data_IF_274261887765
#
_entry.id   IF_274261887765
#
_cell.length_a   1.000
_cell.length_b   1.000
_cell.length_c   1.000
_cell.angle_alpha   90.00
_cell.angle_beta   90.00
_cell.angle_gamma   90.00
#
_symmetry.space_group_name_H-M   'P 1'
#
loop_
_entity.id
_entity.type
_entity.pdbx_description
1 polymer ?
#
# COMPACT_ATOMS: atom_id res chain seq x y z
N UNK A 1 -9.47 5.81 -0.47
CA UNK A 1 -8.48 7.01 0.46
C UNK A 1 -9.50 8.25 0.27
N UNK A 2 -10.22 8.98 0.61
CA UNK A 2 -10.53 10.15 0.80
C UNK A 2 -9.72 10.47 2.65
N UNK A 3 -8.36 10.93 2.51
CA UNK A 3 -8.09 11.82 3.30
C UNK A 3 -9.22 13.22 3.37
N UNK A 4 -9.57 13.48 4.50
CA UNK A 4 -10.24 14.70 4.17
C UNK A 4 -9.28 15.96 3.71
N UNK A 5 -9.72 16.72 2.53
CA UNK A 5 -8.67 17.35 1.90
C UNK A 5 -8.89 18.56 3.22
N UNK A 6 -7.17 19.41 3.35
CA UNK A 6 -7.43 20.29 4.78
C UNK A 6 -8.28 21.68 3.49
N UNK A 7 -9.65 22.22 4.25
CA UNK A 7 -10.59 22.90 3.77
C UNK A 7 -9.55 24.17 4.43
N UNK A 8 -9.70 25.58 3.33
CA UNK A 8 -8.72 26.68 3.54
C UNK A 8 -9.75 27.61 4.25
N UNK A 9 -9.57 28.51 5.22
CA UNK A 9 -9.97 29.28 6.51
C UNK A 9 -10.75 30.32 5.43
N UNK A 10 -11.89 30.99 6.28
CA UNK A 10 -12.90 31.90 5.48
C UNK A 10 -12.29 33.10 5.47
N UNK A 11 -12.21 33.59 4.78
CA UNK A 11 -12.14 35.23 3.99
C UNK A 11 -12.28 36.06 5.04
N UNK A 12 -13.49 35.74 5.52
CA UNK A 12 -14.22 36.55 6.66
C UNK A 12 -13.76 36.87 8.08
N UNK A 13 -12.27 36.24 8.40
CA UNK A 13 -11.73 35.60 9.82
C UNK A 13 -11.17 37.51 9.69
N UNK A 14 -11.16 38.59 10.48
CA UNK A 14 -10.37 39.69 10.60
C UNK A 14 -9.22 39.37 10.31
N UNK A 15 -8.85 38.50 11.12
CA UNK A 15 -7.31 37.82 11.00
C UNK A 15 -6.60 37.30 10.00
N UNK A 16 -7.34 37.19 8.70
CA UNK A 16 -6.50 36.23 7.58
C UNK A 16 -7.21 37.14 6.03
N UNK A 17 -5.52 38.28 5.90
CA UNK A 17 -5.85 38.39 4.71
C UNK A 17 -4.72 38.05 3.80
N UNK A 18 -5.05 37.87 2.54
CA UNK A 18 -5.03 37.16 1.23
C UNK A 18 -4.77 38.70 0.50
N UNK A 19 -3.46 38.69 -0.31
CA UNK A 19 -3.71 39.56 -1.61
C UNK A 19 -4.94 39.32 -2.64
N UNK A 20 -4.99 40.89 -2.60
CA UNK A 20 -6.17 41.06 -4.15
C UNK A 20 -5.85 39.86 -5.38
N UNK A 21 -4.05 39.79 -5.95
CA UNK A 21 -3.95 38.94 -6.68
C UNK A 21 -4.11 37.66 -6.35
N UNK A 22 -3.65 36.74 -5.42
CA UNK A 22 -3.94 35.40 -4.88
C UNK A 22 -5.52 35.28 -4.89
N UNK A 23 -6.89 35.95 -4.81
CA UNK A 23 -7.91 35.56 -4.65
C UNK A 23 -8.79 34.91 -6.13
N UNK A 24 -8.01 35.40 -7.19
CA UNK A 24 -8.28 34.80 -8.05
C UNK A 24 -8.05 33.20 -8.65
N UNK A 25 -6.74 33.07 -8.23
CA UNK A 25 -5.87 31.85 -8.02
C UNK A 25 -6.41 30.58 -7.07
N UNK A 26 -6.79 31.25 -5.69
CA UNK A 26 -7.24 30.73 -4.60
C UNK A 26 -9.04 30.35 -5.05
N UNK A 27 -9.41 30.97 -5.76
CA UNK A 27 -10.90 30.53 -6.63
C UNK A 27 -10.78 29.33 -7.16
N UNK A 28 -9.59 29.17 -8.05
CA UNK A 28 -9.42 27.92 -9.03
C UNK A 28 -9.03 27.05 -8.11
N UNK A 29 -8.03 27.21 -7.21
CA UNK A 29 -7.70 25.99 -6.59
C UNK A 29 -9.13 25.33 -5.60
N UNK A 30 -10.27 26.09 -4.90
CA UNK A 30 -11.14 25.32 -4.18
C UNK A 30 -11.82 25.34 -4.77
N UNK A 31 -12.37 25.66 -6.54
CA UNK A 31 -13.76 25.02 -7.19
C UNK A 31 -12.71 23.80 -7.93
N UNK A 32 -11.65 23.47 -8.14
CA UNK A 32 -11.30 22.41 -8.51
C UNK A 32 -11.33 21.22 -7.76
N UNK A 33 -10.94 21.94 -6.37
CA UNK A 33 -11.26 20.57 -5.40
C UNK A 33 -12.57 20.40 -5.11
N UNK A 34 -13.81 21.54 -5.22
CA UNK A 34 -14.69 20.97 -4.55
C UNK A 34 -15.81 20.73 -6.21
N UNK A 35 -15.33 20.62 -7.41
CA UNK A 35 -15.91 20.45 -8.27
C UNK A 35 -16.10 18.88 -8.52
N UNK A 36 -15.12 18.25 -8.52
CA UNK A 36 -14.65 16.77 -9.15
C UNK A 36 -15.87 15.44 -7.92
N UNK A 37 -16.63 15.13 -8.54
CA UNK A 37 -17.22 13.44 -8.51
C UNK A 37 -16.35 12.07 -8.56
N UNK A 38 -15.57 12.10 -9.45
CA UNK A 38 -14.82 11.76 -10.00
C UNK A 38 -13.59 11.79 -10.27
N UNK A 39 -12.45 11.35 -9.27
CA UNK A 39 -11.17 11.40 -9.31
C UNK A 39 -10.52 10.53 -9.96
N UNK A 40 -10.47 11.21 -11.37
CA UNK A 40 -10.05 10.39 -12.60
C UNK A 40 -8.30 10.94 -12.55
N UNK A 41 -7.57 10.14 -13.38
CA UNK A 41 -5.83 10.90 -13.55
C UNK A 41 -5.79 12.23 -14.34
N UNK A 42 -6.32 11.79 -14.76
CA UNK A 42 -6.06 13.70 -15.52
C UNK A 42 -7.00 14.67 -14.64
N UNK A 43 -7.79 14.81 -13.69
CA UNK A 43 -8.13 15.33 -12.80
C UNK A 43 -7.52 15.72 -11.66
N UNK A 44 -7.24 14.45 -11.17
CA UNK A 44 -5.81 14.82 -10.23
C UNK A 44 -4.80 15.48 -10.43
N UNK A 45 -4.40 14.98 -11.97
CA UNK A 45 -3.31 16.16 -12.72
C UNK A 45 -3.56 17.33 -12.75
N UNK A 46 -4.64 17.95 -13.32
CA UNK A 46 -4.94 19.46 -13.14
C UNK A 46 -5.20 20.34 -11.98
N UNK A 47 -5.53 19.20 -10.84
CA UNK A 47 -5.55 19.62 -9.19
C UNK A 47 -4.08 20.05 -9.10
N UNK A 48 -3.09 19.04 -9.10
CA UNK A 48 -2.01 18.96 -8.87
C UNK A 48 -1.36 20.61 -9.87
N UNK A 49 -1.40 20.41 -10.68
CA UNK A 49 -0.80 22.20 -11.72
C UNK A 49 -1.51 23.12 -11.39
N UNK A 50 -3.21 23.51 -10.44
CA UNK A 50 -3.79 24.17 -10.30
C UNK A 50 -3.28 24.45 -8.60
N UNK A 51 -2.82 23.64 -8.22
CA UNK A 51 -2.12 24.10 -6.37
C UNK A 51 -0.92 24.13 -6.56
N UNK A 52 -0.01 24.08 -7.71
CA UNK A 52 1.58 24.20 -7.25
C UNK A 52 1.52 25.82 -8.32
N UNK A 53 0.66 26.29 -8.91
CA UNK A 53 0.35 27.71 -9.86
C UNK A 53 0.47 28.36 -8.60
N UNK A 54 -0.89 28.08 -7.93
CA UNK A 54 -0.77 28.93 -6.31
C UNK A 54 -0.16 28.78 -5.03
N UNK A 55 0.86 27.89 -4.88
CA UNK A 55 1.78 28.19 -4.00
C UNK A 55 2.90 28.95 -4.55
N UNK A 56 3.41 28.67 -5.77
CA UNK A 56 4.31 29.49 -6.28
C UNK A 56 4.17 31.07 -6.28
N UNK A 57 2.60 31.38 -6.62
CA UNK A 57 2.13 32.83 -6.61
C UNK A 57 2.38 33.17 -4.94
N UNK A 58 2.03 32.55 -3.84
CA UNK A 58 2.14 32.63 -2.53
C UNK A 58 3.33 33.17 -2.14
N UNK A 59 4.38 31.80 -2.67
CA UNK A 59 5.84 31.91 -2.48
C UNK A 59 6.61 32.93 -2.62
N UNK A 60 5.65 33.50 -4.21
CA UNK A 60 6.39 35.65 -4.57
C UNK A 60 6.07 36.51 -4.06
N UNK A 61 4.96 36.22 -3.17
CA UNK A 61 4.24 37.29 -2.00
C UNK A 61 4.93 37.42 -0.74
N UNK A 62 5.38 36.23 -0.15
CA UNK A 62 6.31 36.13 0.90
C UNK A 62 7.45 37.27 1.72
N UNK A 63 7.82 37.15 0.76
CA UNK A 63 9.23 38.31 0.39
C UNK A 63 8.52 39.73 0.62
N UNK A 64 7.52 40.37 0.04
CA UNK A 64 6.64 41.47 0.14
C UNK A 64 5.66 42.09 1.13
N UNK A 65 5.53 41.19 1.83
CA UNK A 65 4.94 41.98 2.71
C UNK A 65 4.91 41.34 4.25
N UNK A 66 5.70 41.24 5.01
CA UNK A 66 5.89 40.54 6.34
C UNK A 66 4.94 40.51 7.07
N UNK A 67 3.96 41.20 7.03
CA UNK A 67 2.56 41.04 7.88
C UNK A 67 1.85 40.42 7.48
N UNK A 68 1.85 39.85 6.12
CA UNK A 68 1.19 38.51 5.65
C UNK A 68 1.91 37.63 5.88
N UNK A 69 2.97 36.85 6.44
CA UNK A 69 3.83 36.25 6.80
C UNK A 69 2.60 35.00 7.42
N UNK A 70 1.64 35.24 8.23
CA UNK A 70 1.39 33.99 8.72
C UNK A 70 0.41 34.15 8.32
N UNK A 71 -0.61 34.47 7.96
CA UNK A 71 -1.44 34.13 6.58
C UNK A 71 -1.25 33.81 5.62
N UNK A 72 0.03 33.93 4.35
CA UNK A 72 0.31 33.26 3.72
C UNK A 72 1.49 31.83 3.90
N UNK A 73 1.77 31.88 4.47
CA UNK A 73 2.31 30.50 5.61
C UNK A 73 1.30 29.55 5.61
N UNK A 74 0.19 29.65 6.12
CA UNK A 74 -0.87 28.53 6.35
C UNK A 74 -1.77 28.34 5.38
N UNK A 75 -1.76 29.31 4.54
CA UNK A 75 -1.92 29.22 2.72
C UNK A 75 -1.42 28.13 2.86
N UNK A 76 -0.01 28.03 2.31
CA UNK A 76 0.93 27.65 1.73
C UNK A 76 1.11 26.47 1.92
N UNK A 77 0.60 25.96 3.63
CA UNK A 77 0.88 24.74 3.84
C UNK A 77 -0.33 24.15 3.75
N UNK A 78 -1.89 24.28 3.38
CA UNK A 78 -2.77 23.80 3.00
C UNK A 78 -2.82 23.55 1.74
N UNK A 79 -2.33 24.52 0.48
CA UNK A 79 -1.89 23.80 -0.53
C UNK A 79 -1.27 23.25 -0.59
N UNK A 80 0.07 23.18 -0.38
CA UNK A 80 1.18 21.75 -0.55
C UNK A 80 0.77 20.55 0.07
N UNK A 81 0.07 20.43 1.23
CA UNK A 81 -0.68 19.40 1.79
C UNK A 81 -2.04 18.82 0.97
N UNK A 82 -2.78 19.89 0.46
CA UNK A 82 -3.81 18.86 -0.64
C UNK A 82 -2.76 18.94 -1.97
N UNK A 83 -1.84 19.68 -2.54
CA UNK A 83 -1.16 19.31 -3.77
C UNK A 83 -0.33 17.72 -3.56
N UNK A 84 0.33 17.48 -2.38
CA UNK A 84 0.67 16.17 -2.22
C UNK A 84 -0.41 14.75 -1.88
N UNK A 85 -0.93 14.95 -1.53
CA UNK A 85 -2.34 14.02 -1.52
C UNK A 85 -3.13 13.92 -2.64
N UNK A 86 -2.92 14.66 -3.78
CA UNK A 86 -3.25 13.89 -5.22
C UNK A 86 -2.41 13.29 -5.88
N UNK A 87 -0.81 13.48 -5.30
CA UNK A 87 0.46 12.14 -5.85
C UNK A 87 -0.04 11.44 -5.09
N UNK A 88 -0.23 11.67 -3.93
CA UNK A 88 -0.57 10.31 -3.20
C UNK A 88 -1.50 9.39 -3.76
N UNK A 89 -2.89 9.97 -4.33
CA UNK A 89 -4.27 9.13 -5.10
C UNK A 89 -3.78 8.70 -5.98
N UNK A 90 -2.88 9.63 -6.75
CA UNK A 90 -2.38 8.94 -8.65
C UNK A 90 -1.73 8.03 -8.42
N UNK A 91 -0.96 8.11 -7.49
CA UNK A 91 0.09 6.56 -6.89
C UNK A 91 -0.28 5.39 -6.89
N UNK A 92 -1.54 5.25 -5.57
CA UNK A 92 -2.40 4.32 -5.36
C UNK A 92 -3.35 3.93 -6.25
N UNK A 93 -3.94 4.92 -7.53
CA UNK A 93 -4.46 4.52 -9.30
C UNK A 93 -3.53 3.51 -9.71
N UNK A 94 -2.39 3.98 -9.95
CA UNK A 94 -1.37 3.67 -10.71
C UNK A 94 -0.77 1.94 -10.09
N UNK A 95 -0.44 1.94 -9.12
CA UNK A 95 -0.17 0.58 -8.18
C UNK A 95 -1.17 -0.13 -8.21
N UNK A 96 -2.64 0.30 -8.29
CA UNK A 96 -3.92 -1.16 -8.62
C UNK A 96 -3.71 -1.20 -9.93
N UNK A 97 -3.80 -0.35 -10.85
CA UNK A 97 -3.45 -0.46 -12.40
C UNK A 97 -2.30 -1.49 -12.99
N UNK A 98 -1.03 -1.28 -11.93
CA UNK A 98 -0.17 -2.06 -12.04
C UNK A 98 -0.14 -3.52 -11.32
N UNK A 99 -0.49 -3.84 -10.17
CA UNK A 99 -1.12 -5.09 -9.85
C UNK A 99 -2.06 -5.78 -10.98
N UNK A 100 -2.96 -4.67 -11.41
CA UNK A 100 -3.98 -5.85 -12.08
C UNK A 100 -3.62 -6.39 -13.72
N UNK A 101 -2.19 -5.56 -13.57
CA UNK A 101 -2.17 -6.04 -15.18
C UNK A 101 -0.65 -7.66 -15.34
N UNK A 102 -0.70 -7.48 -13.98
CA UNK A 102 -0.03 -9.06 -13.75
C UNK A 102 1.23 -8.89 -14.38
N UNK A 103 1.88 -8.09 -14.51
CA UNK A 103 3.44 -7.70 -15.02
C UNK A 103 4.35 -6.92 -14.06
N UNK A 104 5.08 -7.89 -13.90
CA UNK A 104 6.44 -7.26 -12.43
C UNK A 104 7.51 -6.08 -12.99
N UNK A 105 7.23 -6.19 -14.63
CA UNK A 105 7.95 -5.36 -15.89
C UNK A 105 7.16 -4.18 -16.17
N UNK A 106 6.28 -4.07 -15.73
CA UNK A 106 4.84 -2.67 -16.11
C UNK A 106 5.88 -1.76 -15.60
N UNK A 107 5.47 -0.78 -16.63
CA UNK A 107 6.19 0.76 -16.38
C UNK A 107 5.36 1.67 -15.12
N UNK A 108 4.43 0.50 -15.43
CA UNK A 108 3.29 1.37 -13.94
C UNK A 108 3.93 1.60 -12.79
N UNK A 109 4.95 0.66 -12.42
CA UNK A 109 5.52 0.61 -11.04
C UNK A 109 6.17 1.67 -10.81
N UNK A 110 7.18 1.97 -12.12
CA UNK A 110 8.18 3.02 -11.61
C UNK A 110 7.42 4.67 -11.63
N UNK A 111 6.28 4.54 -13.09
CA UNK A 111 5.66 5.92 -12.57
C UNK A 111 4.84 6.39 -11.25
N UNK A 112 4.13 5.43 -10.89
CA UNK A 112 3.79 4.93 -8.98
C UNK A 112 4.83 5.17 -8.47
N UNK A 113 6.06 4.73 -8.28
CA UNK A 113 7.06 5.24 -7.49
C UNK A 113 7.00 6.79 -7.80
N UNK A 114 7.92 7.50 -8.98
CA UNK A 114 7.95 8.72 -9.22
C UNK A 114 6.83 9.52 -8.72
N UNK A 115 5.31 9.18 -9.01
CA UNK A 115 4.57 10.21 -7.87
C UNK A 115 4.42 9.85 -6.67
N UNK A 116 4.99 8.96 -5.76
CA UNK A 116 4.99 8.88 -4.05
C UNK A 116 6.52 9.91 -4.35
N UNK A 117 7.50 10.07 -4.68
CA UNK A 117 8.46 10.87 -5.24
C UNK A 117 8.10 12.13 -5.58
N UNK A 118 7.63 12.38 -5.83
CA UNK A 118 6.84 13.92 -6.15
C UNK A 118 6.16 14.47 -5.01
N UNK A 119 5.39 14.12 -4.45
CA UNK A 119 4.71 14.07 -3.37
C UNK A 119 5.15 14.23 -2.03
N UNK A 120 6.39 13.54 -1.51
CA UNK A 120 7.35 13.49 -0.57
C UNK A 120 8.08 14.40 -0.89
N UNK A 121 8.46 14.56 -2.09
CA UNK A 121 9.39 15.64 -1.84
C UNK A 121 9.12 17.35 -1.84
N UNK A 122 7.63 17.60 -2.42
CA UNK A 122 7.05 18.54 -2.30
C UNK A 122 6.98 18.95 -0.59
N UNK A 123 6.31 17.78 0.42
CA UNK A 123 6.52 18.54 1.49
C UNK A 123 7.99 18.38 2.39
N UNK A 124 8.95 17.57 2.04
CA UNK A 124 10.63 17.64 2.09
C UNK A 124 10.59 19.59 2.29
N UNK A 125 10.24 19.68 0.71
CA UNK A 125 10.61 21.39 0.42
C UNK A 125 9.45 22.33 0.96
N UNK A 126 8.28 21.99 1.51
CA UNK A 126 7.74 23.14 2.39
C UNK A 126 8.45 22.77 3.30
N UNK A 127 9.02 21.82 4.22
CA UNK A 127 9.56 21.76 5.35
C UNK A 127 10.77 22.62 5.98
N UNK A 128 11.70 22.45 4.45
CA UNK A 128 12.99 22.84 4.58
C UNK A 128 12.73 24.30 4.08
N UNK A 129 11.76 25.01 3.65
CA UNK A 129 11.73 26.23 2.93
C UNK A 129 10.47 27.41 4.39
N UNK A 130 9.93 26.61 5.54
CA UNK A 130 9.39 27.35 6.42
C UNK A 130 11.29 27.33 7.18
N UNK A 131 11.74 26.30 7.56
CA UNK A 131 13.05 26.35 8.36
C UNK A 131 13.75 27.12 8.10
N UNK A 132 14.27 27.57 7.18
CA UNK A 132 15.14 28.24 6.43
C UNK A 132 14.49 29.47 6.31
N UNK A 133 13.34 29.86 6.34
CA UNK A 133 12.48 31.42 6.54
C UNK A 133 12.33 31.56 8.08
N UNK A 134 13.23 30.37 8.81
CA UNK A 134 12.04 30.74 10.39
C UNK A 134 10.54 30.89 10.47
N UNK A 135 9.95 30.53 9.34
CA UNK A 135 8.49 30.54 9.58
C UNK A 135 7.56 29.02 10.77
N UNK A 136 7.04 29.70 11.35
CA UNK A 136 6.36 28.85 12.52
C UNK A 136 4.86 28.52 11.79
N UNK A 137 4.21 27.48 11.84
CA UNK A 137 3.15 27.19 11.18
C UNK A 137 2.25 25.86 12.04
N UNK A 138 1.29 26.24 12.09
CA UNK A 138 0.45 24.95 13.15
C UNK A 138 0.32 23.83 12.49
N UNK A 139 0.68 23.59 11.38
CA UNK A 139 0.63 22.77 9.89
C UNK A 139 2.33 21.62 10.14
N UNK A 140 3.00 22.36 11.48
CA UNK A 140 4.46 21.50 10.99
C UNK A 140 4.44 19.93 11.57
N UNK A 141 3.42 19.91 12.93
CA UNK A 141 3.02 18.41 12.96
C UNK A 141 2.41 17.62 11.86
N UNK A 142 1.49 18.09 11.25
CA UNK A 142 0.65 17.20 9.97
C UNK A 142 2.01 17.44 8.83
N UNK A 143 2.71 18.19 8.58
CA UNK A 143 3.56 18.09 7.71
C UNK A 143 4.80 16.86 7.59
N UNK A 144 5.18 16.63 9.10
CA UNK A 144 5.84 15.19 9.65
C UNK A 144 4.98 14.42 9.34
N UNK A 145 4.11 13.94 9.72
CA UNK A 145 3.26 12.91 10.19
C UNK A 145 3.14 12.81 8.56
N UNK A 146 2.80 13.25 7.57
CA UNK A 146 2.33 13.10 5.98
C UNK A 146 4.03 12.28 5.57
N UNK A 147 4.99 13.37 5.74
CA UNK A 147 6.43 12.72 4.99
C UNK A 147 6.94 11.21 5.47
N UNK A 148 6.02 10.56 7.03
CA UNK A 148 6.21 9.62 7.44
C UNK A 148 5.51 8.30 6.75
N UNK A 149 3.86 9.08 6.70
CA UNK A 149 2.90 8.31 6.14
C UNK A 149 3.18 8.10 4.30
N UNK A 150 4.12 8.94 3.60
CA UNK A 150 4.81 8.47 2.06
C UNK A 150 5.85 7.59 2.27
N UNK A 151 6.65 7.31 3.52
CA UNK A 151 7.94 6.56 3.54
C UNK A 151 6.72 5.19 3.66
N UNK A 152 5.59 5.07 3.94
CA UNK A 152 4.86 3.90 4.13
C UNK A 152 4.10 3.45 3.29
N UNK A 153 3.56 4.26 2.23
CA UNK A 153 3.04 4.11 0.87
C UNK A 153 4.08 3.88 0.30
N UNK A 154 5.55 4.14 0.19
CA UNK A 154 6.40 3.41 -0.70
C UNK A 154 6.80 2.03 -0.25
N UNK A 155 7.15 1.61 0.92
CA UNK A 155 7.03 0.63 1.34
C UNK A 155 6.05 -0.87 0.85
N UNK A 156 4.99 -0.12 1.00
CA UNK A 156 3.77 -0.82 0.82
C UNK A 156 3.81 -1.41 -0.89
N UNK A 157 4.50 -0.30 -1.65
CA UNK A 157 4.23 -0.14 -3.03
C UNK A 157 5.76 -1.04 -3.20
N UNK A 158 6.40 -1.54 -2.50
CA UNK A 158 7.74 -2.03 -2.83
C UNK A 158 7.21 -3.75 -2.40
N UNK A 159 6.17 -3.44 -1.45
CA UNK A 159 5.83 -5.19 -0.72
C UNK A 159 4.60 -5.75 -1.65
N UNK A 160 4.23 -4.75 -2.27
CA UNK A 160 2.81 -4.96 -2.92
C UNK A 160 3.66 -5.98 -4.34
N UNK A 161 4.85 -5.04 -5.18
CA UNK A 161 5.81 -5.53 -5.94
C UNK A 161 6.18 -7.05 -6.01
N UNK A 162 6.50 -7.02 -4.98
CA UNK A 162 7.20 -8.12 -4.17
C UNK A 162 6.51 -9.60 -4.20
N UNK A 163 5.17 -9.38 -3.63
CA UNK A 163 4.44 -10.08 -3.59
C UNK A 163 4.06 -10.65 -5.27
N UNK A 164 3.42 -9.45 -6.17
CA UNK A 164 3.66 -10.07 -7.93
C UNK A 164 5.01 -10.56 -8.11
N UNK A 165 5.67 -10.40 -7.85
CA UNK A 165 6.66 -11.33 -7.98
C UNK A 165 6.75 -12.99 -7.58
N UNK A 166 7.16 -12.42 -6.10
CA UNK A 166 6.39 -14.01 -5.07
C UNK A 166 5.50 -14.98 -5.97
N UNK A 167 3.98 -14.24 -6.50
CA UNK A 167 3.42 -15.13 -6.96
C UNK A 167 3.28 -15.70 -8.15
N UNK A 168 4.16 -14.86 -9.12
CA UNK A 168 4.72 -15.16 -10.50
C UNK A 168 5.61 -16.13 -10.25
N UNK A 169 6.51 -16.38 -9.42
CA UNK A 169 7.37 -17.67 -8.74
C UNK A 169 6.68 -18.80 -8.57
N UNK A 170 5.61 -18.61 -7.87
CA UNK A 170 4.97 -19.84 -6.89
C UNK A 170 4.14 -20.33 -8.38
N UNK A 171 3.41 -19.84 -8.43
CA UNK A 171 2.13 -19.98 -9.68
C UNK A 171 2.60 -20.69 -10.98
N UNK A 172 4.51 -20.32 -11.32
CA UNK A 172 4.97 -21.26 -12.52
C UNK A 172 4.41 -22.51 -13.01
N UNK A 173 3.72 -23.25 -14.22
CA UNK A 173 3.28 -24.24 -14.77
C UNK A 173 4.41 -24.74 -14.69
N UNK A 174 5.68 -24.41 -14.88
CA UNK A 174 7.32 -25.20 -15.53
C UNK A 174 7.55 -25.70 -14.11
N UNK A 175 7.38 -24.64 -12.75
CA UNK A 175 7.76 -25.66 -11.12
C UNK A 175 6.35 -25.75 -10.80
N UNK A 176 5.58 -26.26 -11.42
CA UNK A 176 4.22 -26.58 -10.72
C UNK A 176 4.33 -28.00 -10.00
N UNK A 177 5.17 -28.92 -9.73
CA UNK A 177 5.31 -29.74 -8.88
C UNK A 177 5.97 -28.98 -8.38
N UNK A 178 4.99 -28.08 -6.77
CA UNK A 178 5.45 -28.26 -5.80
C UNK A 178 6.62 -29.47 -5.22
N UNK A 179 7.68 -29.46 -5.61
CA UNK A 179 8.42 -30.54 -5.20
C UNK A 179 8.94 -30.10 -3.94
N UNK A 180 8.12 -30.14 -2.84
CA UNK A 180 8.75 -29.43 -1.50
C UNK A 180 9.53 -30.58 -1.47
N UNK A 181 10.24 -30.71 -1.80
CA UNK A 181 11.83 -31.68 -1.80
C UNK A 181 12.73 -31.54 -2.85
N UNK A 182 12.75 -31.16 -3.49
CA UNK A 182 14.01 -30.31 -4.35
C UNK A 182 14.21 -28.78 -4.16
N UNK A 183 15.73 -28.47 -4.68
CA UNK A 183 16.78 -27.26 -4.60
C UNK A 183 15.40 -26.35 -4.57
N UNK A 184 14.43 -25.87 -5.02
CA UNK A 184 13.63 -24.97 -5.49
C UNK A 184 12.91 -23.94 -4.70
N UNK A 185 12.39 -25.39 -3.02
CA UNK A 185 12.33 -24.92 -2.25
C UNK A 185 12.88 -23.74 -1.44
N UNK A 186 14.11 -23.88 -1.06
CA UNK A 186 15.02 -23.19 -0.47
C UNK A 186 15.17 -21.90 -0.84
N UNK A 187 15.52 -21.94 -2.64
CA UNK A 187 15.34 -20.40 -2.98
C UNK A 187 14.03 -19.98 -2.51
N UNK A 188 12.66 -19.88 -2.44
CA UNK A 188 11.39 -19.71 -2.50
C UNK A 188 11.10 -19.56 -0.97
N UNK A 189 11.94 -20.01 -0.14
CA UNK A 189 11.63 -19.61 1.31
C UNK A 189 13.05 -18.38 1.53
N UNK A 190 13.91 -18.73 0.77
CA UNK A 190 14.81 -16.87 1.29
C UNK A 190 13.97 -16.23 0.75
N UNK A 191 13.39 -16.41 -0.89
CA UNK A 191 12.76 -14.71 -0.79
C UNK A 191 11.39 -14.75 -0.16
N UNK A 192 10.80 -15.84 0.33
CA UNK A 192 9.48 -15.61 1.16
C UNK A 192 10.06 -14.85 2.23
N UNK A 193 11.25 -15.06 2.93
CA UNK A 193 12.08 -14.44 4.64
C UNK A 193 12.27 -12.77 3.81
N UNK A 194 12.74 -12.76 2.96
CA UNK A 194 13.29 -11.51 1.98
C UNK A 194 11.74 -10.93 2.20
N UNK A 195 10.62 -10.99 1.75
CA UNK A 195 9.52 -10.44 1.74
C UNK A 195 8.76 -10.18 3.24
N UNK A 196 9.22 -11.37 4.14
CA UNK A 196 8.81 -11.31 5.56
C UNK A 196 9.56 -10.01 6.39
N UNK A 197 11.14 -10.07 5.98
CA UNK A 197 11.70 -8.82 6.78
C UNK A 197 11.00 -7.02 6.01
N UNK A 198 10.60 -6.85 4.74
CA UNK A 198 9.98 -5.96 3.88
C UNK A 198 8.63 -5.75 4.97
N UNK A 199 7.86 -6.95 5.13
CA UNK A 199 6.69 -6.45 5.61
C UNK A 199 6.92 -6.23 7.19
N UNK A 200 8.01 -6.70 7.86
CA UNK A 200 7.79 -6.19 8.93
C UNK A 200 8.91 -5.07 9.21
N UNK A 201 9.65 -4.83 8.66
CA UNK A 201 9.74 -3.69 8.18
C UNK A 201 9.10 -2.36 8.23
N UNK A 202 8.38 -2.68 7.56
CA UNK A 202 7.14 -1.79 7.34
C UNK A 202 6.37 -1.79 8.11
N UNK A 203 5.59 -2.78 8.82
CA UNK A 203 4.88 -3.07 10.40
C UNK A 203 5.51 -2.28 11.25
N UNK A 204 7.15 -2.19 11.52
CA UNK A 204 7.95 -1.19 12.54
C UNK A 204 7.11 0.33 12.74
N UNK A 205 7.64 0.51 11.92
CA UNK A 205 7.45 1.75 10.97
C UNK A 205 5.91 2.62 11.35
N UNK A 206 4.89 1.63 10.55
CA UNK A 206 3.49 1.68 10.91
C UNK A 206 3.56 2.12 12.29
N UNK A 207 3.63 0.89 13.16
CA UNK A 207 3.23 1.06 14.33
C UNK A 207 3.90 2.14 15.25
N UNK A 208 4.76 2.90 14.93
CA UNK A 208 5.41 3.82 15.41
C UNK A 208 4.09 5.14 15.40
N UNK A 209 3.92 5.54 14.18
CA UNK A 209 2.74 6.75 13.87
C UNK A 209 1.58 6.14 14.61
N UNK A 210 1.49 7.99 15.69
CA UNK A 210 0.43 7.77 16.19
C UNK A 210 -1.14 8.53 15.65
N UNK A 211 -0.92 9.01 14.47
CA UNK A 211 -1.60 9.70 13.85
C UNK A 211 -1.42 9.23 12.36
N UNK A 212 -2.34 8.74 11.75
CA UNK A 212 -2.34 8.39 10.52
C UNK A 212 -3.58 7.90 9.74
N UNK A 213 -4.03 8.37 8.54
CA UNK A 213 -5.20 7.90 7.90
C UNK A 213 -4.89 6.67 7.08
N UNK A 214 -3.61 6.41 6.58
CA UNK A 214 -2.80 5.41 5.57
C UNK A 214 -2.80 3.89 7.27
N UNK A 215 -2.52 4.40 8.28
CA UNK A 215 -1.95 3.52 9.15
C UNK A 215 -3.42 3.25 10.03
N UNK A 216 -3.93 2.01 9.34
CA UNK A 216 -4.76 1.64 10.86
C UNK A 216 -4.95 0.31 11.43
N UNK A 217 -5.80 -0.44 11.95
CA UNK A 217 -5.68 -1.84 12.28
C UNK A 217 -5.20 -2.82 11.49
N UNK A 218 -6.32 -2.71 10.56
CA UNK A 218 -6.51 -3.32 9.22
C UNK A 218 -5.06 -3.93 8.61
N UNK A 219 -4.58 -2.82 8.31
CA UNK A 219 -2.67 -2.54 7.82
C UNK A 219 -2.02 -3.28 8.67
N UNK A 220 -1.90 -2.92 9.78
CA UNK A 220 -0.96 -3.67 10.72
C UNK A 220 -1.63 -5.49 10.95
N UNK A 221 -2.85 -5.67 10.73
CA UNK A 221 -3.45 -7.08 10.65
C UNK A 221 -2.48 -7.94 9.29
N UNK A 222 -3.10 -6.36 8.27
CA UNK A 222 -2.06 -7.60 6.75
C UNK A 222 -0.71 -7.23 6.98
N UNK A 223 -0.16 -6.65 7.67
CA UNK A 223 1.54 -7.01 7.58
C UNK A 223 1.86 -7.65 8.29
N UNK A 224 0.91 -7.94 9.92
CA UNK A 224 1.88 -8.96 10.56
C UNK A 224 1.16 -10.54 10.44
N UNK A 225 0.38 -10.50 9.66
CA UNK A 225 -0.35 -11.80 8.92
C UNK A 225 0.56 -11.92 7.83
N UNK A 226 0.93 -11.31 7.13
CA UNK A 226 2.06 -11.44 6.24
C UNK A 226 3.71 -12.05 6.58
N UNK A 227 3.78 -11.56 8.21
CA UNK A 227 4.87 -12.05 8.35
C UNK A 227 4.92 -13.64 8.88
N UNK A 228 3.60 -13.41 9.47
CA UNK A 228 3.82 -15.14 10.44
C UNK A 228 3.55 -16.04 8.97
N UNK A 229 2.47 -15.56 7.72
CA UNK A 229 2.36 -16.33 6.33
C UNK A 229 3.54 -16.93 6.02
N UNK A 230 4.71 -15.39 5.69
CA UNK A 230 5.70 -15.97 5.15
C UNK A 230 6.89 -16.64 6.00
N UNK A 231 7.12 -16.34 6.84
CA UNK A 231 7.95 -17.30 8.18
C UNK A 231 7.52 -18.53 8.29
N UNK A 232 6.65 -18.78 8.20
CA UNK A 232 5.85 -20.23 8.38
C UNK A 232 6.95 -21.10 6.67
N UNK A 233 6.46 -20.61 5.88
CA UNK A 233 7.23 -21.02 4.63
C UNK A 233 8.59 -21.52 5.22
N UNK A 234 9.71 -20.24 5.56
CA UNK A 234 11.00 -20.34 5.87
C UNK A 234 11.34 -21.51 6.93
N UNK A 235 10.26 -21.59 8.20
CA UNK A 235 10.52 -22.71 9.45
C UNK A 235 9.65 -24.06 8.53
N UNK A 236 8.93 -24.63 7.97
CA UNK A 236 8.82 -25.75 6.92
C UNK A 236 10.13 -26.30 6.75
N UNK A 237 10.56 -25.09 5.15
CA UNK A 237 11.93 -25.68 4.78
C UNK A 237 12.67 -25.91 6.30
N UNK A 238 13.44 -25.64 6.79
CA UNK A 238 13.89 -26.00 7.71
C UNK A 238 13.44 -27.52 9.01
N UNK A 239 12.68 -27.71 8.33
CA UNK A 239 11.69 -28.94 9.16
C UNK A 239 11.27 -28.55 10.34
N UNK A 240 10.98 -27.29 10.94
CA UNK A 240 10.22 -26.81 12.06
C UNK A 240 8.67 -27.06 11.42
N UNK A 241 8.29 -28.20 11.42
CA UNK A 241 6.30 -28.03 10.89
C UNK A 241 5.62 -27.51 11.87
N UNK A 242 6.10 -28.18 13.09
CA UNK A 242 5.01 -27.69 14.24
C UNK A 242 5.11 -26.32 14.12
N UNK A 243 6.47 -25.45 14.42
CA UNK A 243 6.39 -24.26 14.01
C UNK A 243 5.70 -23.45 13.23
N UNK A 244 5.60 -23.73 12.17
CA UNK A 244 5.13 -23.57 10.66
C UNK A 244 3.59 -23.40 10.81
N UNK A 245 3.35 -24.39 11.26
CA UNK A 245 2.07 -24.64 11.71
C UNK A 245 1.24 -23.86 12.59
N UNK A 246 1.76 -23.22 13.79
CA UNK A 246 1.31 -22.31 14.73
C UNK A 246 1.59 -21.07 14.33
N UNK A 247 2.67 -20.70 13.44
CA UNK A 247 2.65 -19.48 12.43
C UNK A 247 1.42 -19.27 11.28
N UNK A 248 0.94 -20.41 10.70
CA UNK A 248 0.21 -20.42 9.76
C UNK A 248 -1.57 -19.99 10.60
N UNK A 249 -1.72 -20.94 11.82
CA UNK A 249 -2.48 -20.38 12.67
C UNK A 249 -3.11 -18.78 12.96
N UNK A 250 -1.74 -18.16 13.45
CA UNK A 250 -1.47 -17.08 13.82
C UNK A 250 -2.16 -16.21 12.55
N UNK A 251 -1.16 -16.74 11.10
CA UNK A 251 -1.29 -15.43 10.26
C UNK A 251 -2.90 -15.66 9.46
N UNK A 252 -3.91 -16.56 9.87
CA UNK A 252 -5.35 -16.20 9.65
C UNK A 252 -5.61 -16.31 10.95
N UNK A 253 -5.81 -15.57 12.34
CA UNK A 253 -6.02 -14.96 12.69
C UNK A 253 -6.02 -13.28 12.36
N UNK A 254 -4.87 -13.04 11.85
CA UNK A 254 -4.48 -11.90 11.69
C UNK A 254 -5.61 -11.42 10.84
N UNK A 255 -5.78 -12.22 9.19
CA UNK A 255 -6.13 -11.67 8.03
C UNK A 255 -7.85 -11.97 8.66
N UNK A 256 -7.69 -12.25 9.85
CA UNK A 256 -9.49 -12.43 10.23
C UNK A 256 -9.66 -11.41 11.08
N UNK A 257 -9.24 -10.67 10.91
CA UNK A 257 -9.39 -9.05 11.47
C UNK A 257 -9.55 -8.34 9.97
N UNK A 258 -9.53 -8.74 8.88
CA UNK A 258 -9.80 -7.89 7.77
C UNK A 258 -11.04 -8.46 6.67
N UNK A 259 -10.72 -10.41 6.67
CA UNK A 259 -11.72 -10.76 5.62
C UNK A 259 -13.11 -11.66 6.85
N UNK A 260 -13.50 -12.18 6.50
CA UNK A 260 -14.29 -12.81 7.40
C UNK A 260 -13.37 -14.21 7.19
N UNK A 261 -12.86 -15.08 8.77
CA UNK A 261 -12.44 -16.21 8.81
C UNK A 261 -12.84 -17.38 8.19
N UNK A 262 -13.73 -17.96 7.37
CA UNK A 262 -14.93 -18.41 6.89
C UNK A 262 -14.27 -18.50 5.79
N UNK A 263 -13.81 -17.71 4.95
CA UNK A 263 -13.10 -17.18 3.43
C UNK A 263 -11.62 -17.85 3.70
N UNK A 264 -10.89 -17.62 4.77
CA UNK A 264 -9.39 -18.56 4.86
C UNK A 264 -9.61 -19.99 5.31
N UNK A 265 -10.69 -20.49 6.03
CA UNK A 265 -10.49 -21.88 6.49
C UNK A 265 -11.06 -22.75 5.81
N UNK A 266 -13.10 -22.18 4.93
CA UNK A 266 -13.68 -23.24 4.29
C UNK A 266 -12.70 -23.84 3.28
N UNK A 267 -12.03 -24.58 2.70
CA UNK A 267 -11.62 -24.83 1.58
C UNK A 267 -12.60 -26.51 0.98
N UNK A 268 -12.62 -26.80 0.19
CA UNK A 268 -12.60 -28.09 -1.29
C UNK A 268 -12.31 -28.64 -0.91
N UNK A 269 -10.70 -28.46 -0.08
CA UNK A 269 -9.33 -29.60 -0.08
C UNK A 269 -9.51 -30.28 1.44
N UNK A 270 -10.65 -29.46 2.26
CA UNK A 270 -10.92 -30.27 3.53
C UNK A 270 -11.86 -31.20 3.34
N UNK A 271 -11.49 -32.64 3.00
CA UNK A 271 -12.65 -33.80 2.88
C UNK A 271 -13.46 -33.86 3.95
N UNK A 272 -12.81 -33.48 5.06
CA UNK A 272 -13.65 -34.39 6.39
C UNK A 272 -14.50 -33.17 6.77
N UNK A 273 -14.79 -31.87 6.35
CA UNK A 273 -16.36 -31.26 6.25
C UNK A 273 -17.51 -31.72 5.75
N UNK A 274 -17.84 -32.90 5.50
CA UNK A 274 -19.19 -33.41 4.75
C UNK A 274 -19.63 -34.55 5.40
N UNK A 275 -20.60 -35.36 5.44
CA UNK A 275 -21.08 -36.75 5.82
C UNK A 275 -21.44 -37.14 4.44
N UNK A 276 -20.97 -38.05 4.15
CA UNK A 276 -21.84 -39.28 2.82
C UNK A 276 -22.04 -38.52 1.73
N UNK A 277 -21.54 -37.77 1.09
CA UNK A 277 -22.30 -37.63 -0.56
C UNK A 277 -21.77 -38.72 -1.73
N UNK A 278 -22.73 -39.26 -2.09
CA UNK A 278 -22.72 -40.61 -3.09
C UNK A 278 -21.93 -40.26 -4.44
N UNK A 279 -21.22 -41.28 -5.01
CA UNK A 279 -20.17 -41.58 -6.01
C UNK A 279 -20.89 -40.84 -7.65
N UNK A 280 -21.90 -40.53 -7.85
CA UNK A 280 -22.30 -39.91 -8.50
C UNK A 280 -22.43 -38.18 -8.69
N UNK A 281 -21.64 -37.78 -7.78
CA UNK A 281 -21.49 -36.04 -7.51
C UNK A 281 -20.36 -35.40 -8.55
N UNK A 282 -19.33 -36.95 -8.37
CA UNK A 282 -17.52 -36.13 -9.01
C UNK A 282 -17.56 -35.84 -10.51
N UNK A 283 -17.94 -36.93 -11.62
CA UNK A 283 -18.48 -36.09 -12.83
C UNK A 283 -18.85 -35.19 -13.07
N UNK A 284 -19.90 -34.38 -12.17
CA UNK A 284 -20.70 -33.47 -12.44
C UNK A 284 -20.13 -31.90 -11.93
N UNK A 285 -18.75 -32.03 -11.48
CA UNK A 285 -17.94 -31.23 -10.77
C UNK A 285 -16.78 -30.89 -11.71
N UNK A 286 -16.42 -31.78 -12.43
CA UNK A 286 -14.92 -31.48 -13.42
C UNK A 286 -15.40 -30.47 -14.73
N UNK A 287 -16.88 -30.87 -15.11
CA UNK A 287 -17.35 -29.74 -15.84
C UNK A 287 -17.54 -28.57 -15.31
N UNK A 288 -17.98 -28.24 -13.74
CA UNK A 288 -18.20 -27.22 -13.78
C UNK A 288 -17.04 -26.17 -13.17
N UNK A 289 -15.92 -26.89 -13.00
CA UNK A 289 -14.33 -26.42 -13.24
C UNK A 289 -13.93 -25.77 -13.93
N UNK A 290 -13.82 -26.51 -15.49
CA UNK A 290 -13.42 -26.19 -16.45
C UNK A 290 -14.32 -25.07 -17.26
N UNK A 291 -15.72 -24.92 -16.93
CA UNK A 291 -16.56 -24.07 -17.37
C UNK A 291 -16.49 -22.70 -16.49
N UNK A 292 -16.21 -22.69 -15.41
CA UNK A 292 -15.65 -21.43 -14.83
C UNK A 292 -14.66 -21.23 -14.82
N UNK A 293 -13.56 -21.45 -15.73
CA UNK A 293 -11.99 -21.10 -15.29
C UNK A 293 -12.16 -20.39 -16.74
N UNK A 294 -13.34 -20.56 -17.93
CA UNK A 294 -12.95 -19.74 -19.02
C UNK A 294 -13.80 -18.90 -19.27
N UNK A 295 -15.31 -19.24 -18.25
CA UNK A 295 -16.24 -17.90 -18.61
C UNK A 295 -16.48 -17.36 -17.59
N UNK A 296 -15.23 -16.89 -16.91
CA UNK A 296 -14.80 -15.59 -16.03
C UNK A 296 -14.06 -14.67 -16.23
N UNK A 297 -13.19 -15.41 -17.50
CA UNK A 297 -12.58 -14.12 -18.24
C UNK A 297 -13.09 -13.35 -19.25
N UNK A 298 -14.35 -13.60 -19.12
CA UNK A 298 -15.18 -12.53 -20.45
C UNK A 298 -16.25 -11.73 -20.08
N UNK A 299 -16.68 -11.79 -18.68
CA UNK A 299 -17.86 -11.15 -18.11
C UNK A 299 -17.59 -10.10 -16.84
N UNK A 300 -16.51 -10.13 -16.53
CA UNK A 300 -15.73 -8.91 -15.21
C UNK A 300 -15.47 -7.91 -15.27
N UNK A 301 -16.34 -7.15 -16.66
CA UNK A 301 -16.02 -6.11 -16.79
C UNK A 301 -17.15 -5.06 -15.85
N UNK A 302 -18.26 -5.43 -15.46
CA UNK A 302 -19.14 -5.32 -14.49
C UNK A 302 -20.21 -5.65 -13.24
N UNK A 303 -19.16 -6.39 -12.31
CA UNK A 303 -20.06 -7.02 -11.71
C UNK A 303 -19.34 -6.91 -10.03
N UNK A 304 -18.54 -6.25 -9.59
CA UNK A 304 -17.97 -5.94 -8.62
C UNK A 304 -17.94 -4.65 -7.81
N UNK A 305 -18.84 -3.95 -8.41
CA UNK A 305 -18.68 -2.53 -7.78
C UNK A 305 -19.77 -2.43 -6.59
N UNK A 306 -21.01 -3.09 -6.97
CA UNK A 306 -22.24 -3.20 -5.91
C UNK A 306 -22.23 -3.87 -4.18
N UNK A 307 -21.42 -4.33 -3.74
CA UNK A 307 -21.12 -4.61 -2.33
C UNK A 307 -20.10 -3.93 -1.25
N UNK A 308 -20.28 -2.64 -1.56
CA UNK A 308 -18.96 -2.28 -0.38
C UNK A 308 -20.12 -0.65 -0.58
N UNK A 309 -20.75 -0.79 -0.42
CA UNK A 309 -21.63 0.39 0.43
C UNK A 309 -21.97 0.27 1.98
N UNK A 310 -21.05 -0.20 2.70
CA UNK A 310 -20.75 -0.05 4.33
C UNK A 310 -19.83 0.94 4.90
N UNK A 311 -20.07 2.04 5.50
CA UNK A 311 -19.34 3.15 6.08
C UNK A 311 -18.43 2.91 7.18
N UNK A 312 -17.41 1.81 6.49
CA UNK A 312 -16.18 2.07 7.27
C UNK A 312 -15.60 2.82 6.63
N UNK A 313 -15.32 3.69 7.47
CA UNK A 313 -14.39 5.17 6.88
C UNK A 313 -12.40 4.85 6.77
N UNK A 314 -11.97 3.45 7.53
CA UNK A 314 -10.81 2.94 7.51
C UNK A 314 -10.69 1.42 6.58
N UNK A 315 -10.66 1.52 5.83
CA UNK A 315 -10.56 0.44 4.46
C UNK A 315 -9.05 -0.06 4.37
N UNK A 316 -8.82 -1.11 4.62
CA UNK A 316 -7.24 -1.73 3.76
C UNK A 316 -6.69 -0.76 2.55
N UNK A 317 -6.08 -0.79 2.18
CA UNK A 317 -6.04 -0.02 0.87
C UNK A 317 -6.44 -1.30 -0.07
N UNK A 318 -7.08 -0.55 -2.00
CA UNK A 318 -8.02 -1.58 -2.49
C UNK A 318 -6.68 -2.36 -2.88
N UNK A 319 -5.54 -2.24 -3.01
CA UNK A 319 -4.33 -3.21 -3.81
C UNK A 319 -4.19 -4.12 -3.04
N UNK A 320 -4.14 -3.74 -1.88
CA UNK A 320 -3.69 -4.56 -0.67
C UNK A 320 -4.33 -5.38 -0.34
N UNK A 321 -5.82 -4.85 -0.27
CA UNK A 321 -6.60 -6.19 -0.40
C UNK A 321 -7.12 -7.00 -1.71
N UNK A 322 -6.61 -6.43 -2.86
CA UNK A 322 -6.52 -7.22 -3.97
C UNK A 322 -5.53 -8.37 -3.95
N UNK A 323 -4.43 -7.90 -3.45
CA UNK A 323 -3.24 -9.05 -3.18
C UNK A 323 -3.93 -9.97 -2.20
N UNK A 324 -4.26 -9.34 -1.06
CA UNK A 324 -4.80 -10.44 -0.20
C UNK A 324 -5.94 -11.36 -0.39
N UNK A 325 -6.58 -11.27 -1.08
CA UNK A 325 -7.67 -12.41 -2.05
C UNK A 325 -7.08 -12.79 -3.52
N UNK A 326 -6.40 -12.51 -4.07
CA UNK A 326 -5.43 -13.12 -4.95
C UNK A 326 -4.45 -13.92 -5.05
N UNK A 327 -3.71 -13.71 -3.75
CA UNK A 327 -2.89 -14.85 -3.62
C UNK A 327 -2.57 -15.39 -1.78
N UNK A 328 -2.76 -14.12 -1.23
CA UNK A 328 -2.45 -14.84 0.21
C UNK A 328 -3.50 -15.87 0.78
N UNK A 329 -4.57 -15.54 0.61
CA UNK A 329 -5.89 -16.35 1.27
C UNK A 329 -5.54 -17.75 0.42
N UNK A 330 -5.26 -17.64 -0.88
CA UNK A 330 -4.73 -19.07 -1.94
C UNK A 330 -4.03 -19.54 -1.35
N UNK A 331 -2.74 -18.89 -1.07
CA UNK A 331 -1.32 -19.78 -0.55
C UNK A 331 -1.91 -19.97 0.70
N UNK A 332 -2.19 -19.67 1.79
CA UNK A 332 -2.56 -19.87 3.33
C UNK A 332 -3.70 -21.51 2.93
N UNK A 333 -4.43 -21.20 2.41
CA UNK A 333 -5.30 -22.62 1.74
C UNK A 333 -4.26 -23.60 1.66
N UNK A 334 -3.43 -23.13 0.74
CA UNK A 334 -2.76 -24.53 0.22
C UNK A 334 -1.49 -24.90 1.07
N UNK A 335 -0.92 -24.02 1.75
CA UNK A 335 -0.17 -24.65 2.96
C UNK A 335 -0.15 -25.18 4.00
N UNK A 336 -2.09 -24.86 4.18
CA UNK A 336 -2.24 -25.60 5.32
C UNK A 336 -2.81 -26.73 5.52
N UNK A 337 -3.22 -27.19 4.31
CA UNK A 337 -3.46 -28.94 3.68
C UNK A 337 -2.04 -29.38 3.80
N UNK A 338 -0.87 -28.79 3.42
CA UNK A 338 0.66 -29.19 2.86
C UNK A 338 1.16 -29.19 4.48
N UNK A 339 1.15 -28.80 5.75
CA UNK A 339 1.79 -28.58 6.80
C UNK A 339 0.96 -29.52 7.53
N UNK A 340 -0.15 -29.77 7.38
CA UNK A 340 -1.21 -30.77 8.33
C UNK A 340 -0.90 -31.76 8.02
N UNK A 341 -0.99 -32.56 6.57
CA UNK A 341 -0.72 -33.71 6.39
C UNK A 341 0.59 -33.66 6.11
N UNK A 342 1.89 -33.50 6.39
CA UNK A 342 2.85 -33.52 6.61
C UNK A 342 3.26 -33.73 7.87
N UNK A 343 2.65 -33.14 9.04
CA UNK A 343 2.70 -33.36 10.42
C UNK A 343 1.90 -34.33 10.49
N UNK A 344 0.94 -35.27 10.69
CA UNK A 344 0.21 -36.00 10.81
C UNK A 344 0.59 -37.44 9.99
N UNK A 345 1.48 -37.08 8.83
CA UNK A 345 2.28 -38.38 8.43
C UNK A 345 3.50 -38.74 8.50
N UNK A 346 4.45 -37.64 8.58
CA UNK A 346 6.31 -38.01 8.66
C UNK A 346 6.79 -36.97 9.74
N UNK A 347 5.82 -35.64 9.96
CA UNK A 347 7.09 -35.02 11.47
C UNK A 347 6.65 -35.38 12.59
N UNK A 348 5.19 -35.47 13.01
CA UNK A 348 4.48 -35.73 14.60
C UNK A 348 4.84 -34.09 15.35
N UNK A 349 5.62 -33.25 15.15
CA UNK A 349 5.71 -32.48 16.00
C UNK A 349 4.47 -31.93 16.60
N UNK A 350 5.01 -31.25 17.60
CA UNK A 350 4.11 -30.66 18.55
C UNK A 350 3.71 -29.03 17.93
N UNK A 351 2.53 -28.90 17.79
CA UNK A 351 1.93 -27.71 17.09
C UNK A 351 2.20 -26.51 18.56
N UNK A 352 3.14 -25.38 18.04
CA UNK A 352 3.32 -24.26 19.19
C UNK A 352 2.72 -23.46 19.08
N UNK A 353 1.86 -22.58 20.13
CA UNK A 353 0.64 -21.98 20.26
C UNK A 353 1.03 -20.73 20.38
N UNK A 354 2.34 -20.45 21.30
CA UNK A 354 2.67 -19.46 22.58
C UNK A 354 3.46 -18.61 21.24
N UNK A 355 2.49 -17.55 20.99
CA UNK A 355 2.80 -16.20 20.46
C UNK A 355 4.19 -15.47 20.45
N UNK A 356 4.61 -15.58 21.86
CA UNK A 356 6.12 -15.48 22.34
C UNK A 356 6.86 -15.85 21.54
N UNK A 357 6.97 -17.25 21.78
CA UNK A 357 7.82 -18.30 21.18
C UNK A 357 7.90 -17.63 19.82
N UNK A 358 6.47 -18.03 18.88
CA UNK A 358 6.75 -18.03 17.39
C UNK A 358 7.24 -16.20 17.05
N UNK A 359 7.14 -15.02 17.79
CA UNK A 359 7.55 -13.98 18.30
C UNK A 359 9.05 -13.63 17.74
N UNK A 360 9.56 -14.77 19.19
CA UNK A 360 11.03 -15.02 19.27
C UNK A 360 12.01 -15.15 17.83
N UNK A 361 11.09 -16.08 16.84
CA UNK A 361 11.99 -16.28 15.61
C UNK A 361 11.69 -15.53 14.39
N UNK A 362 11.56 -14.02 14.67
CA UNK A 362 11.30 -13.03 14.01
C UNK A 362 12.37 -12.43 13.26
N UNK A 363 12.79 -12.30 12.21
CA UNK A 363 14.09 -11.58 11.76
C UNK A 363 13.94 -9.95 11.75
N UNK A 364 15.18 -9.50 12.01
CA UNK A 364 15.31 -8.20 11.98
C UNK A 364 14.18 -7.52 10.78
N UNK A 365 13.39 -6.36 11.01
CA UNK A 365 12.65 -5.74 9.60
C UNK A 365 14.03 -5.37 8.39
N UNK A 366 13.39 -5.01 7.26
CA UNK A 366 14.24 -4.28 6.61
C UNK A 366 12.85 -3.14 5.68
N UNK A 367 13.43 -2.04 5.65
CA UNK A 367 12.76 -0.62 5.40
C UNK A 367 13.67 0.37 4.44
N UNK A 368 13.46 -0.03 3.09
CA UNK A 368 13.83 0.70 2.59
C UNK A 368 12.71 2.31 2.59
N UNK A 369 14.18 2.77 2.38
CA UNK A 369 14.11 4.39 2.58
C UNK A 369 13.76 4.85 1.67
N UNK A 370 13.05 6.25 0.83
CA UNK A 370 13.15 7.34 0.01
C UNK A 370 13.43 8.24 0.23
N UNK A 371 14.01 8.96 -0.91
CA UNK A 371 14.24 10.54 -0.63
C UNK A 371 13.43 11.02 -1.66
N UNK A 372 12.67 12.29 -1.55
CA UNK A 372 11.82 12.80 -2.48
C UNK A 372 12.73 13.47 -3.67
N UNK A 373 11.48 13.24 -4.83
CA UNK A 373 12.36 14.36 -5.30
C UNK A 373 12.60 15.97 -5.13
N UNK A 374 13.77 16.57 -5.68
CA UNK A 374 13.82 17.88 -5.52
C UNK A 374 13.24 18.66 -5.78
N UNK A 375 12.51 19.62 -5.21
CA UNK A 375 11.65 20.63 -5.96
C UNK A 375 12.49 22.01 -5.68
N UNK A 376 12.79 22.59 -6.47
CA UNK A 376 13.01 24.19 -6.02
C UNK A 376 12.72 25.08 -6.85
N UNK A 377 12.22 26.25 -6.25
CA UNK A 377 11.60 27.47 -6.73
C UNK A 377 12.32 28.31 -7.06
N UNK A 378 12.03 28.28 -8.71
CA UNK A 378 13.11 29.15 -9.87
C UNK A 378 12.19 30.04 -10.68
N UNK A 379 12.32 31.19 -11.17
CA UNK A 379 11.46 32.10 -11.95
C UNK A 379 10.58 31.94 -11.77
N UNK A 380 10.02 32.28 -10.57
CA UNK A 380 8.81 32.34 -9.77
C UNK A 380 8.09 31.05 -10.18
N UNK A 381 8.44 29.83 -10.41
CA UNK A 381 7.54 28.97 -10.07
C UNK A 381 8.63 27.60 -9.65
N UNK A 382 7.41 26.96 -8.66
CA UNK A 382 7.79 25.57 -7.89
C UNK A 382 8.20 24.88 -9.40
N UNK A 383 9.00 23.79 -9.45
CA UNK A 383 9.44 22.77 -10.61
C UNK A 383 10.17 21.83 -10.12
N UNK A 384 10.34 20.80 -10.47
CA UNK A 384 11.02 19.52 -10.10
C UNK A 384 12.91 19.60 -11.04
N UNK A 385 13.88 19.09 -10.46
CA UNK A 385 14.95 19.14 -11.02
C UNK A 385 15.05 18.10 -11.64
N UNK A 386 14.36 18.20 -12.90
CA UNK A 386 14.49 16.75 -13.88
C UNK A 386 15.70 16.44 -14.78
N UNK A 387 16.89 17.40 -14.58
CA UNK A 387 18.09 17.17 -15.37
C UNK A 387 18.55 15.89 -15.45
N UNK A 388 19.00 15.73 -14.11
CA UNK A 388 19.69 14.84 -13.10
C UNK A 388 19.31 13.21 -12.82
N UNK A 389 17.36 13.05 -13.23
CA UNK A 389 16.96 11.97 -13.19
C UNK A 389 17.06 10.57 -13.80
N UNK A 390 17.37 11.05 -15.35
CA UNK A 390 17.35 10.19 -16.36
C UNK A 390 18.80 9.12 -15.88
N UNK A 391 19.90 9.32 -15.26
CA UNK A 391 20.70 8.67 -15.04
C UNK A 391 20.77 7.91 -13.75
N UNK A 392 20.36 7.68 -12.78
CA UNK A 392 19.90 7.18 -12.02
C UNK A 392 19.05 6.42 -11.64
N UNK A 393 17.94 6.52 -12.55
CA UNK A 393 16.71 6.13 -12.56
C UNK A 393 16.83 4.10 -12.82
N UNK A 394 17.80 4.24 -13.62
CA UNK A 394 18.78 3.04 -14.29
C UNK A 394 19.36 2.08 -13.37
N UNK A 395 19.78 2.51 -11.98
CA UNK A 395 20.49 1.72 -11.29
C UNK A 395 20.16 1.63 -9.70
N UNK A 396 18.88 1.37 -10.01
CA UNK A 396 18.31 1.26 -8.76
C UNK A 396 16.72 0.38 -8.66
N UNK A 397 16.90 -1.04 -9.90
CA UNK A 397 15.63 -1.60 -9.50
C UNK A 397 16.61 -2.91 -9.52
#
# INVERSE_FOLDING_TARGET
MQGDLISYPTLKDEQHTIPLSLKGLRGNVISSITTSSEKTSNVLLHQTEVCLEYASAIINHIPDDPNLIPSLSSELSITILNCSMFYSEMAIALLKRAYSSNDSKSKLWSIAGEQVKKGLGLLQFLNMYLLNNSISTEFTSIINDRIEEYQILYQMSIIVLSFLKLKQVISNPETTKLDLQTNDMASTASLCLFNAKLCMGCYNNAHGLKTSSLVNKQLLSYLEGSIFLLLSIDNFNKNETGISIGMLEEAINDFSNIVPREQITKTSLDKNSSPKLSKTGLLKRKDLLKNKLQHNILTTKNGVQKMQHGNNKFQLIPTLLDVLNDFLIPLVVLLRYVYQRTNDKLSFKPIERNIELLKSTFPIGKSPKMDGIIWIFENNKLTTNSENIYKESQNYF
#
